data_IF_844749248863
#
_entry.id   IF_844749248863
#
_cell.length_a   1.000
_cell.length_b   1.000
_cell.length_c   1.000
_cell.angle_alpha   90.00
_cell.angle_beta   90.00
_cell.angle_gamma   90.00
#
_symmetry.space_group_name_H-M   'P 1'
#
loop_
_entity.id
_entity.type
_entity.pdbx_description
1 polymer ?
#
# COMPACT_ATOMS: atom_id res chain seq x y z
N UNK A 1 -1.80 -18.69 15.87
CA UNK A 1 -1.93 -17.60 16.04
C UNK A 1 -2.16 -17.30 14.64
N UNK A 2 -3.60 -17.03 14.07
CA UNK A 2 -3.52 -15.83 12.52
C UNK A 2 -3.16 -14.28 12.69
N UNK A 3 -1.90 -14.25 12.04
CA UNK A 3 -0.97 -13.15 11.93
C UNK A 3 -2.33 -12.29 10.93
N UNK A 4 -2.03 -10.85 11.55
CA UNK A 4 -2.93 -9.77 10.89
C UNK A 4 -1.85 -8.53 10.58
N UNK A 5 -0.97 -9.79 9.33
CA UNK A 5 0.08 -8.87 8.56
C UNK A 5 -0.53 -7.32 7.34
N UNK A 6 -0.80 -6.45 7.26
CA UNK A 6 -0.95 -5.51 6.88
C UNK A 6 0.26 -4.64 6.11
N UNK A 7 -0.08 -3.69 4.75
CA UNK A 7 0.91 -2.88 4.20
C UNK A 7 0.00 -1.92 4.53
N UNK A 8 0.54 -0.63 5.49
CA UNK A 8 0.91 0.92 5.44
C UNK A 8 1.69 1.59 4.58
N UNK A 9 0.93 2.93 3.78
CA UNK A 9 1.93 3.48 3.53
C UNK A 9 2.07 5.02 4.05
N UNK A 10 3.38 5.28 4.25
CA UNK A 10 4.13 6.86 5.00
C UNK A 10 4.84 7.20 3.79
N UNK A 11 4.76 8.33 4.53
CA UNK A 11 5.67 9.32 3.66
C UNK A 11 7.08 9.06 4.05
N UNK A 12 8.32 8.98 3.28
CA UNK A 12 9.11 8.68 3.06
C UNK A 12 10.03 9.99 4.15
N UNK A 13 10.76 10.35 4.70
CA UNK A 13 11.63 10.36 5.52
C UNK A 13 13.10 10.49 5.74
N UNK A 14 13.84 10.93 4.86
CA UNK A 14 15.39 10.71 4.68
C UNK A 14 16.26 9.27 5.54
N UNK A 15 16.94 8.82 4.45
CA UNK A 15 17.60 7.60 4.81
C UNK A 15 17.86 6.97 6.14
N UNK A 16 16.72 5.68 6.26
CA UNK A 16 17.38 5.38 7.67
C UNK A 16 18.43 4.59 7.61
N UNK A 17 18.91 4.74 8.69
CA UNK A 17 20.17 3.61 9.04
C UNK A 17 19.63 1.83 9.26
N UNK A 18 20.34 0.89 7.78
CA UNK A 18 19.34 -0.06 7.78
C UNK A 18 19.85 -1.11 8.98
N UNK A 19 20.73 -0.41 10.06
CA UNK A 19 21.33 -1.37 11.36
C UNK A 19 20.58 -0.88 11.99
N UNK A 20 19.43 0.42 12.35
CA UNK A 20 18.47 0.58 13.53
C UNK A 20 17.50 -0.65 13.69
N UNK A 21 17.77 -1.42 14.73
CA UNK A 21 16.75 -2.38 15.12
C UNK A 21 15.36 -1.61 15.31
N UNK A 22 15.72 -0.27 15.98
CA UNK A 22 14.18 -0.03 16.16
C UNK A 22 13.37 0.89 15.04
N UNK A 23 14.27 1.03 13.81
CA UNK A 23 13.75 1.62 12.09
C UNK A 23 12.41 0.96 12.11
N UNK A 24 11.36 1.23 11.37
CA UNK A 24 10.35 0.31 10.60
C UNK A 24 10.82 -0.36 9.71
N UNK A 25 10.58 -1.42 9.35
CA UNK A 25 10.69 -1.95 7.79
C UNK A 25 10.23 -1.49 7.31
N UNK A 26 10.72 -0.51 6.06
CA UNK A 26 10.27 0.07 4.94
C UNK A 26 10.62 -0.43 3.65
N UNK A 27 9.57 -0.08 3.03
CA UNK A 27 10.21 -0.33 0.99
C UNK A 27 9.59 0.64 0.52
N UNK A 28 10.52 1.30 -0.17
CA UNK A 28 10.22 2.62 -1.25
C UNK A 28 9.20 2.16 -2.22
N UNK A 29 8.34 3.14 -2.87
CA UNK A 29 7.14 3.13 -3.23
C UNK A 29 7.13 4.11 -4.71
N UNK A 30 8.22 5.36 -4.54
CA UNK A 30 8.21 6.55 -4.97
C UNK A 30 7.44 7.20 -4.75
N UNK A 31 7.59 8.48 -5.23
CA UNK A 31 6.42 9.71 -5.04
C UNK A 31 6.33 10.45 -3.96
N UNK A 32 7.67 10.35 -2.80
CA UNK A 32 7.71 10.69 -1.27
C UNK A 32 6.90 9.61 -0.43
N UNK A 33 6.91 8.17 -0.66
CA UNK A 33 6.17 7.43 -0.31
C UNK A 33 6.83 5.83 -0.03
N UNK A 34 6.54 5.30 1.26
CA UNK A 34 7.29 4.07 1.64
C UNK A 34 6.17 2.86 2.39
N UNK A 35 6.65 2.06 1.37
CA UNK A 35 5.22 0.58 2.41
C UNK A 35 6.05 0.40 3.45
N UNK A 36 4.80 -0.07 5.07
CA UNK A 36 5.99 -0.51 6.08
C UNK A 36 4.82 -1.71 6.58
N UNK A 37 5.43 -2.77 6.76
CA UNK A 37 4.43 -3.99 7.35
C UNK A 37 4.02 -3.75 9.26
N UNK A 38 3.06 -3.90 9.17
CA UNK A 38 2.28 -4.24 10.40
C UNK A 38 1.57 -5.05 11.07
N UNK A 39 2.00 -5.75 11.99
CA UNK A 39 1.25 -6.75 12.80
C UNK A 39 -0.07 -6.14 13.74
N UNK A 40 -0.99 -6.42 13.55
CA UNK A 40 -2.45 -5.69 14.01
C UNK A 40 -2.28 -4.58 14.40
N UNK A 41 -1.69 -3.87 15.09
CA UNK A 41 -1.64 -1.79 15.43
C UNK A 41 -0.50 -1.97 15.56
N UNK A 42 0.88 -2.92 15.27
CA UNK A 42 2.35 -2.52 15.58
C UNK A 42 2.70 -2.56 14.52
N UNK A 43 3.53 -1.44 14.19
CA UNK A 43 4.74 -1.63 12.87
C UNK A 43 5.98 -2.18 13.34
N UNK A 44 6.17 -3.19 12.53
CA UNK A 44 7.57 -4.09 12.11
C UNK A 44 8.36 -3.67 12.57
N UNK A 45 9.78 -3.54 13.08
CA UNK A 45 10.60 -3.05 13.15
C UNK A 45 11.92 -3.83 12.04
N UNK A 46 12.95 -3.41 12.04
CA UNK A 46 14.32 -4.47 11.83
C UNK A 46 15.00 -5.32 12.88
N UNK A 47 14.74 -4.88 14.12
CA UNK A 47 14.62 -5.69 15.21
C UNK A 47 13.92 -7.05 15.13
N UNK A 48 13.06 -7.11 14.74
CA UNK A 48 11.50 -8.10 14.52
C UNK A 48 12.11 -9.09 13.55
N UNK A 49 13.05 -8.78 12.32
CA UNK A 49 13.45 -9.86 11.49
C UNK A 49 14.34 -10.56 12.35
N UNK A 50 14.87 -10.61 13.38
CA UNK A 50 16.25 -12.08 13.64
C UNK A 50 15.14 -12.84 14.25
N UNK A 51 14.07 -12.52 15.43
CA UNK A 51 13.29 -13.64 16.36
C UNK A 51 12.71 -14.33 15.74
N UNK A 52 11.84 -13.74 14.47
CA UNK A 52 10.73 -13.91 13.57
C UNK A 52 11.64 -14.91 11.87
N UNK A 53 13.01 -15.34 11.79
CA UNK A 53 13.89 -15.37 11.02
C UNK A 53 13.37 -15.56 9.58
N UNK A 54 13.38 -14.57 9.33
CA UNK A 54 12.36 -13.85 7.92
C UNK A 54 13.59 -12.43 7.47
N UNK A 55 13.17 -11.74 6.67
CA UNK A 55 14.01 -10.95 5.67
C UNK A 55 12.35 -9.65 5.78
N UNK A 56 12.67 -8.45 5.32
CA UNK A 56 11.98 -7.38 4.59
C UNK A 56 11.08 -7.67 3.59
N UNK A 57 11.61 -8.12 3.22
CA UNK A 57 10.90 -8.74 1.54
C UNK A 57 10.36 -9.81 1.43
N UNK A 58 10.23 -10.25 2.15
CA UNK A 58 9.22 -11.63 3.16
C UNK A 58 8.46 -11.46 3.80
N UNK A 59 8.29 -10.40 4.61
CA UNK A 59 7.36 -9.97 5.25
C UNK A 59 6.45 -8.95 4.70
N UNK A 60 6.97 -8.71 3.48
CA UNK A 60 6.28 -7.67 2.64
C UNK A 60 5.62 -8.30 1.67
N UNK A 61 5.95 -9.62 1.10
CA UNK A 61 5.56 -10.42 0.44
C UNK A 61 4.39 -11.00 1.28
N UNK A 62 4.25 -11.55 2.78
CA UNK A 62 3.67 -12.29 3.40
C UNK A 62 2.45 -11.41 3.42
N UNK A 63 3.10 -10.20 3.48
CA UNK A 63 1.14 -8.81 4.20
C UNK A 63 0.81 -8.99 2.86
N UNK A 64 1.32 -8.84 1.50
CA UNK A 64 0.46 -8.85 0.17
C UNK A 64 -0.10 -10.08 -0.04
N UNK A 65 0.16 -11.08 0.35
CA UNK A 65 -0.16 -12.39 -0.03
C UNK A 65 -1.80 -12.16 1.22
N UNK A 66 -1.37 -11.59 2.24
CA UNK A 66 -2.52 -11.55 3.17
C UNK A 66 -3.79 -11.17 3.00
N UNK A 67 -3.33 -9.94 2.61
CA UNK A 67 -4.28 -8.82 2.01
C UNK A 67 -4.85 -9.08 0.73
N UNK A 68 -4.30 -9.75 -0.37
CA UNK A 68 -4.67 -10.44 -1.84
C UNK A 68 -6.05 -11.30 -1.55
N UNK A 69 -5.60 -12.57 0.05
CA UNK A 69 -6.55 -13.57 0.64
C UNK A 69 -7.71 -12.95 0.94
N UNK A 70 -7.61 -11.60 1.52
CA UNK A 70 -8.65 -10.94 2.45
C UNK A 70 -9.92 -10.50 1.20
N UNK A 71 -9.44 -9.57 0.19
CA UNK A 71 -9.58 -9.54 -1.56
C UNK A 71 -10.59 -10.37 -1.64
N UNK A 72 -9.75 -11.83 -1.99
CA UNK A 72 -10.47 -12.19 -2.64
C UNK A 72 -11.32 -13.23 -1.88
N UNK A 73 -11.78 -12.87 -0.87
CA UNK A 73 -12.69 -13.48 0.27
C UNK A 73 -13.82 -12.29 0.11
N UNK A 74 -13.88 -11.24 -0.10
CA UNK A 74 -14.69 -9.96 -0.32
C UNK A 74 -15.20 -10.21 -1.45
N UNK A 75 -14.47 -10.10 -2.19
CA UNK A 75 -15.05 -10.14 -3.72
C UNK A 75 -15.72 -11.48 -3.62
N UNK A 76 -15.40 -12.60 -3.13
CA UNK A 76 -16.62 -13.68 -3.33
C UNK A 76 -17.62 -13.58 -2.11
N UNK A 77 -17.91 -13.30 -1.09
CA UNK A 77 -18.86 -12.86 -0.39
C UNK A 77 -19.91 -11.34 -1.15
N UNK A 78 -18.92 -10.47 -1.69
CA UNK A 78 -19.87 -9.11 -1.93
C UNK A 78 -19.72 -8.90 -3.67
N UNK A 79 -19.41 -10.10 -4.26
CA UNK A 79 -19.30 -9.70 -5.54
C UNK A 79 -17.83 -8.82 -6.26
N UNK A 80 -17.59 -7.67 -5.03
CA UNK A 80 -16.35 -6.83 -5.35
C UNK A 80 -15.71 -6.66 -3.74
N UNK A 81 -14.52 -6.60 -3.95
CA UNK A 81 -14.04 -6.26 -2.78
C UNK A 81 -13.64 -4.82 -2.12
N UNK A 82 -13.98 -3.51 -3.37
CA UNK A 82 -13.65 -2.32 -3.44
C UNK A 82 -14.79 -1.36 -3.58
N UNK A 83 -15.35 -0.67 -2.78
CA UNK A 83 -15.94 0.63 -3.23
C UNK A 83 -15.08 2.05 -3.52
N UNK A 84 -15.89 2.63 -4.33
CA UNK A 84 -15.64 4.13 -4.46
C UNK A 84 -16.63 5.25 -4.65
N UNK A 85 -15.63 6.25 -4.66
CA UNK A 85 -17.09 7.40 -4.71
C UNK A 85 -16.11 8.52 -5.25
N UNK A 86 -16.86 9.32 -6.37
CA UNK A 86 -16.63 10.63 -6.74
C UNK A 86 -16.84 11.77 -5.81
N UNK A 87 -15.51 12.45 -5.69
CA UNK A 87 -15.22 13.48 -4.86
C UNK A 87 -15.17 14.72 -5.27
N UNK A 88 -14.83 14.56 -6.43
CA UNK A 88 -14.40 15.54 -7.63
C UNK A 88 -14.42 15.46 -8.74
N UNK A 89 -14.25 16.74 -10.01
CA UNK A 89 -14.24 16.44 -11.24
C UNK A 89 -12.84 15.75 -11.63
N UNK A 90 -12.92 14.59 -11.86
CA UNK A 90 -11.51 13.31 -12.21
C UNK A 90 -10.37 12.95 -10.90
N UNK A 91 -11.91 13.04 -9.72
CA UNK A 91 -11.31 12.76 -8.59
C UNK A 91 -12.07 11.38 -8.17
N UNK A 92 -11.76 10.30 -7.64
CA UNK A 92 -11.75 9.23 -6.98
C UNK A 92 -11.40 8.75 -5.64
N UNK A 93 -12.36 8.61 -4.49
CA UNK A 93 -11.68 7.98 -3.36
C UNK A 93 -12.43 5.91 -3.37
N UNK A 94 -11.18 5.71 -3.14
CA UNK A 94 -11.49 4.06 -3.31
C UNK A 94 -11.37 3.89 -1.71
N UNK A 95 -12.23 2.75 -1.75
CA UNK A 95 -11.95 2.35 -0.33
C UNK A 95 -12.17 0.29 -0.40
N UNK A 96 -11.59 -0.06 0.87
CA UNK A 96 -12.28 -1.74 0.62
C UNK A 96 -13.52 -1.84 1.64
N UNK A 97 -13.93 -2.82 0.80
CA UNK A 97 -15.98 -2.99 1.62
C UNK A 97 -14.76 -3.70 3.39
N UNK A 98 -15.76 -2.96 4.68
CA UNK A 98 -15.67 -3.50 5.54
C UNK A 98 -14.54 -3.06 6.28
N UNK A 99 -13.80 -2.39 5.49
CA UNK A 99 -12.28 -2.09 6.70
C UNK A 99 -11.01 -2.92 6.53
N UNK A 100 -11.23 -4.18 6.41
CA UNK A 100 -10.27 -4.82 7.02
C UNK A 100 -8.77 -4.42 7.69
N UNK A 101 -8.65 -3.75 6.07
CA UNK A 101 -7.43 -2.75 6.18
C UNK A 101 -7.40 -1.55 5.60
N UNK A 102 -6.23 -0.11 5.48
CA UNK A 102 -6.75 0.84 4.78
C UNK A 102 -6.32 0.73 3.54
N UNK A 103 -6.84 1.68 2.92
CA UNK A 103 -7.31 1.63 1.46
C UNK A 103 -5.62 2.07 0.46
N UNK A 104 -4.72 2.88 1.61
CA UNK A 104 -3.46 3.38 0.53
C UNK A 104 -2.63 1.93 0.81
N UNK A 105 -2.88 0.63 1.63
CA UNK A 105 -2.33 -0.60 1.07
C UNK A 105 -1.97 -0.97 -0.01
N UNK A 106 -3.36 -0.94 -0.83
CA UNK A 106 -3.47 -1.21 -2.46
C UNK A 106 -2.43 -0.81 -3.33
N UNK A 107 -1.85 0.13 -3.24
CA UNK A 107 -0.37 0.56 -3.62
C UNK A 107 0.96 -0.03 -3.35
N UNK A 108 0.61 -0.61 -2.14
CA UNK A 108 1.96 -0.87 -1.39
C UNK A 108 2.64 -1.81 -2.05
N UNK A 109 1.95 -3.04 -3.05
CA UNK A 109 2.50 -3.85 -3.52
C UNK A 109 2.40 -4.62 -4.82
N UNK A 110 3.15 -5.02 -5.85
CA UNK A 110 2.92 -4.57 -6.98
C UNK A 110 1.87 -5.85 -7.06
N UNK A 111 1.63 -6.84 -6.76
CA UNK A 111 0.66 -7.69 -6.22
C UNK A 111 -0.39 -7.61 -6.23
N UNK A 112 -0.86 -6.32 -5.44
CA UNK A 112 -1.34 -5.66 -5.18
C UNK A 112 -2.66 -5.00 -6.38
N UNK A 113 -1.40 -3.89 -6.95
CA UNK A 113 -1.30 -3.21 -7.93
C UNK A 113 -2.60 -4.09 -9.07
N UNK A 114 -2.25 -5.45 -9.11
CA UNK A 114 -2.83 -5.81 -10.63
C UNK A 114 -4.03 -6.05 -9.86
N UNK A 115 -5.22 -6.76 -9.05
CA UNK A 115 -6.57 -6.66 -8.99
C UNK A 115 -6.88 -5.24 -8.35
N UNK A 116 -6.26 -3.96 -8.14
CA UNK A 116 -6.49 -2.59 -8.05
C UNK A 116 -6.81 -2.19 -9.43
N UNK A 117 -6.10 -2.14 -10.49
CA UNK A 117 -6.34 -2.04 -11.79
C UNK A 117 -7.67 -2.76 -12.98
N UNK A 118 -7.74 -4.01 -12.49
CA UNK A 118 -8.88 -4.61 -13.46
C UNK A 118 -10.44 -3.87 -12.84
N UNK A 119 -10.23 -3.26 -11.82
CA UNK A 119 -11.50 -3.11 -10.95
C UNK A 119 -11.40 -1.51 -11.15
N UNK A 120 -10.64 -0.51 -11.38
CA UNK A 120 -10.73 0.54 -11.93
C UNK A 120 -10.90 0.66 -13.70
N UNK A 121 -11.14 -0.27 -14.61
CA UNK A 121 -11.84 -0.48 -15.58
C UNK A 121 -12.96 0.37 -15.73
N UNK A 122 -12.99 1.60 -16.28
CA UNK A 122 -13.66 2.31 -16.60
C UNK A 122 -13.33 3.93 -15.89
N UNK A 123 -12.22 4.03 -14.95
CA UNK A 123 -11.47 5.04 -14.38
C UNK A 123 -10.79 6.02 -15.22
N UNK A 124 -10.52 7.07 -14.39
CA UNK A 124 -10.15 8.37 -15.09
C UNK A 124 -8.40 7.78 -15.59
N UNK A 125 -7.95 7.46 -16.70
CA UNK A 125 -7.01 7.74 -17.43
C UNK A 125 -6.05 8.94 -17.23
N UNK A 126 -4.63 8.78 -17.29
CA UNK A 126 -3.65 7.63 -16.31
C UNK A 126 -4.13 8.27 -15.19
N UNK A 127 -3.82 6.73 -14.35
CA UNK A 127 -4.27 6.63 -13.14
C UNK A 127 -3.60 7.17 -11.86
N UNK A 128 -3.52 8.34 -11.42
CA UNK A 128 -2.79 9.01 -10.61
C UNK A 128 -3.08 8.44 -8.88
N UNK A 129 -2.32 7.93 -8.23
CA UNK A 129 -2.73 7.79 -7.03
C UNK A 129 -2.33 8.76 -5.94
N UNK A 130 -3.09 9.11 -4.88
CA UNK A 130 -2.60 9.79 -3.71
C UNK A 130 -2.73 9.51 -2.65
N UNK A 131 -1.87 9.68 -1.52
CA UNK A 131 -2.83 8.92 -0.35
C UNK A 131 -2.47 10.42 1.04
N UNK A 132 -3.31 9.86 1.65
CA UNK A 132 -3.55 10.98 2.64
C UNK A 132 -2.77 10.85 3.97
N UNK A 133 -2.34 11.47 5.27
CA UNK A 133 -2.21 10.60 6.28
C UNK A 133 -2.69 9.60 7.17
N UNK A 134 -4.16 9.79 7.05
CA UNK A 134 -5.27 8.75 7.62
C UNK A 134 -5.44 7.66 6.40
N UNK A 135 -4.45 7.22 5.56
CA UNK A 135 -4.36 6.02 4.91
C UNK A 135 -5.36 5.90 3.99
N UNK A 136 -6.01 7.12 3.57
CA UNK A 136 -7.22 7.24 2.37
C UNK A 136 -6.52 7.27 0.79
N UNK A 137 -6.79 6.21 -0.11
CA UNK A 137 -6.91 5.91 -1.22
C UNK A 137 -7.55 7.15 -2.45
N UNK A 138 -6.94 8.15 -2.78
CA UNK A 138 -7.62 8.51 -4.32
C UNK A 138 -6.76 8.28 -5.23
N UNK A 139 -7.85 8.36 -6.11
CA UNK A 139 -8.04 8.35 -7.74
C UNK A 139 -7.72 9.15 -8.18
N UNK A 140 -6.61 9.97 -9.23
CA UNK A 140 -7.51 11.12 -9.95
C UNK A 140 -6.52 10.69 -11.67
N UNK A 141 -7.02 11.29 -12.58
CA UNK A 141 -6.59 11.99 -13.77
C UNK A 141 -6.16 13.18 -14.15
N UNK A 142 -5.27 13.75 -13.16
CA UNK A 142 -4.82 15.15 -13.18
C UNK A 142 -5.43 16.19 -12.27
N UNK A 143 -6.56 15.74 -11.61
CA UNK A 143 -7.08 17.01 -10.84
C UNK A 143 -6.19 16.75 -9.41
N UNK A 144 -6.20 18.03 -8.87
CA UNK A 144 -5.51 17.43 -7.16
C UNK A 144 -6.93 17.19 -6.82
N UNK A 145 -6.47 16.20 -5.59
CA UNK A 145 -7.49 15.52 -4.10
C UNK A 145 -7.61 16.77 -3.53
N UNK A 146 -9.07 17.09 -3.12
CA UNK A 146 -9.73 17.89 -2.30
C UNK A 146 -8.81 18.18 -0.85
N UNK A 147 -7.99 17.27 -0.33
CA UNK A 147 -7.43 16.43 0.75
C UNK A 147 -5.98 17.06 0.38
N UNK A 148 -5.14 17.47 2.20
CA UNK A 148 -3.83 17.03 1.72
C UNK A 148 -3.30 15.78 1.47
N UNK A 149 -2.49 15.37 0.65
CA UNK A 149 -2.14 14.10 -0.04
C UNK A 149 -0.58 14.10 -0.59
N UNK A 150 -0.22 12.65 -0.20
CA UNK A 150 1.30 12.78 -0.61
C UNK A 150 0.97 11.72 -2.28
N UNK A 151 1.89 11.88 -3.07
CA UNK A 151 1.90 11.64 -4.55
C UNK A 151 2.15 12.61 -5.64
N UNK A 152 1.70 12.38 -6.73
CA UNK A 152 1.21 11.19 -7.63
C UNK A 152 1.99 9.89 -7.29
N UNK A 153 1.86 8.79 -7.23
CA UNK A 153 2.52 7.07 -7.36
C UNK A 153 1.80 7.20 -8.87
N UNK A 154 2.72 7.04 -9.78
CA UNK A 154 2.20 5.87 -10.47
C UNK A 154 2.62 4.60 -10.58
N UNK A 155 1.60 3.96 -10.57
CA UNK A 155 2.16 1.91 -10.28
C UNK A 155 2.47 1.04 -11.55
N UNK A 156 2.09 1.94 -12.54
CA UNK A 156 2.40 1.39 -13.94
C UNK A 156 3.49 1.54 -14.42
N UNK A 157 4.76 2.28 -13.87
CA UNK A 157 6.18 2.66 -13.96
C UNK A 157 6.71 1.70 -13.19
N UNK A 158 6.11 0.27 -12.45
CA UNK A 158 6.77 -0.37 -11.63
C UNK A 158 6.57 0.21 -10.64
N UNK A 159 7.04 -0.50 -9.46
CA UNK A 159 7.75 -0.70 -8.36
C UNK A 159 9.53 -0.15 -8.24
N UNK A 160 9.93 -0.36 -8.98
CA UNK A 160 11.08 0.19 -9.52
C UNK A 160 11.79 1.06 -8.53
N UNK A 161 12.42 0.07 -7.39
CA UNK A 161 13.73 0.65 -6.85
C UNK A 161 14.02 -0.85 -6.60
N UNK A 162 15.44 -0.88 -6.83
CA UNK A 162 16.53 -2.09 -6.87
C UNK A 162 16.21 -2.40 -5.15
N UNK A 163 16.16 -3.49 -4.78
CA UNK A 163 16.60 -4.02 -3.50
C UNK A 163 18.03 -3.86 -3.61
N UNK A 164 18.46 -2.90 -3.35
CA UNK A 164 19.62 -2.24 -3.16
C UNK A 164 20.45 -4.10 -2.21
N UNK A 165 20.90 -5.20 -3.14
CA UNK A 165 22.11 -6.02 -2.73
C UNK A 165 23.34 -5.36 -2.14
N UNK A 166 23.41 -5.24 -0.94
CA UNK A 166 24.61 -4.59 -0.44
C UNK A 166 25.74 -5.82 -0.80
N UNK A 167 26.83 -5.80 -1.16
CA UNK A 167 27.85 -6.96 -1.45
C UNK A 167 28.19 -7.45 -0.46
#
# INVERSE_FOLDING_TARGET
>A
MNRKLHLLVVTSSHDHDPYDTSAPVTVPLGGGLSAVVQDGSRRLTVGDLGPRRTSASLLWQEAADIMLGTLGNLTAEHGTALRHRDVGAGVREIAVIGEPFPAAGLIAHPLLAVPTYRILDGGPGPALFFVTADQRLFLSSGATPPLPCTGPVDISAGHCQALESVP
#
